data_IF_074851618251
#
_entry.id   IF_074851618251
#
_cell.length_a   1.000
_cell.length_b   1.000
_cell.length_c   1.000
_cell.angle_alpha   90.00
_cell.angle_beta   90.00
_cell.angle_gamma   90.00
#
_symmetry.space_group_name_H-M   'P 1'
#
loop_
_entity.id
_entity.type
_entity.pdbx_description
1 polymer ?
#
# COMPACT_ATOMS: atom_id res chain seq x y z
N UNK A 1 -15.59 -6.07 -23.40
CA UNK A 1 -16.22 -6.15 -21.92
C UNK A 1 -15.66 -4.43 -21.31
N UNK A 2 -16.32 -3.22 -20.69
CA UNK A 2 -15.86 -2.44 -20.08
C UNK A 2 -16.31 -2.73 -18.55
N UNK A 3 -15.04 -2.93 -17.93
CA UNK A 3 -15.64 -2.85 -16.58
C UNK A 3 -15.60 -1.67 -15.74
N UNK A 4 -16.80 -0.85 -15.20
CA UNK A 4 -17.10 0.05 -14.74
C UNK A 4 -16.01 0.36 -13.71
N UNK A 5 -15.28 1.81 -13.22
CA UNK A 5 -14.25 1.91 -12.24
C UNK A 5 -14.79 3.17 -11.47
N UNK A 6 -14.54 2.94 -10.46
CA UNK A 6 -15.10 4.59 -9.38
C UNK A 6 -13.45 4.92 -9.16
N UNK A 7 -13.49 6.25 -9.43
CA UNK A 7 -12.68 7.06 -9.18
C UNK A 7 -12.60 7.95 -8.04
N UNK A 8 -11.67 8.84 -7.99
CA UNK A 8 -11.56 9.88 -6.80
C UNK A 8 -11.14 11.08 -7.65
N UNK A 9 -11.64 12.55 -7.97
CA UNK A 9 -11.23 13.34 -8.15
C UNK A 9 -11.12 14.69 -7.89
N UNK A 10 -10.11 15.40 -7.50
CA UNK A 10 -10.02 16.38 -6.95
C UNK A 10 -9.34 17.71 -8.01
N UNK A 11 -9.91 19.01 -8.31
CA UNK A 11 -8.97 19.86 -9.01
C UNK A 11 -8.90 21.71 -8.31
N UNK A 12 -9.09 21.37 -7.34
CA UNK A 12 -9.46 22.87 -6.83
C UNK A 12 -8.37 23.70 -7.05
N UNK A 13 -7.40 24.04 -7.92
CA UNK A 13 -6.00 24.40 -8.61
C UNK A 13 -6.21 26.26 -8.66
N UNK A 14 -7.56 26.61 -7.86
CA UNK A 14 -7.39 28.42 -8.49
C UNK A 14 -7.82 28.67 -6.69
N UNK A 15 -8.27 27.75 -5.76
CA UNK A 15 -8.30 28.51 -4.19
C UNK A 15 -7.55 29.12 -3.62
N UNK A 16 -7.33 29.50 -2.58
CA UNK A 16 -6.56 29.98 -1.52
C UNK A 16 -5.66 29.46 -1.06
N UNK A 17 -4.18 29.11 -1.21
CA UNK A 17 -3.33 28.53 -0.74
C UNK A 17 -3.27 27.54 0.45
N UNK A 18 -3.80 28.62 1.61
CA UNK A 18 -4.12 28.87 3.03
C UNK A 18 -5.24 27.54 3.39
N UNK A 19 -6.46 27.47 2.16
CA UNK A 19 -7.06 26.29 2.61
C UNK A 19 -7.00 25.24 1.87
N UNK A 20 -6.12 24.76 0.75
CA UNK A 20 -6.30 23.67 0.30
C UNK A 20 -5.40 22.40 1.06
N UNK A 21 -6.64 21.23 2.19
CA UNK A 21 -6.14 20.45 2.16
C UNK A 21 -7.00 19.16 2.29
N UNK A 22 -6.99 18.32 1.23
CA UNK A 22 -8.58 17.59 0.74
C UNK A 22 -7.93 16.27 1.31
N UNK A 23 -8.83 15.62 2.34
CA UNK A 23 -8.50 14.47 2.89
C UNK A 23 -9.37 13.46 2.21
N UNK A 24 -8.87 12.45 1.71
CA UNK A 24 -9.33 11.20 1.14
C UNK A 24 -8.55 9.69 2.28
N UNK A 25 -9.07 9.49 2.93
CA UNK A 25 -9.26 8.43 4.00
C UNK A 25 -9.54 7.11 3.52
N UNK A 26 -8.97 6.02 3.70
CA UNK A 26 -9.56 4.81 3.94
C UNK A 26 -10.40 4.52 4.82
N UNK A 27 -11.33 3.59 5.26
CA UNK A 27 -12.03 2.59 6.30
C UNK A 27 -10.65 2.21 7.56
N UNK A 28 -10.82 1.58 8.77
CA UNK A 28 -9.86 0.88 9.27
C UNK A 28 -9.53 -0.11 8.70
N UNK A 29 -7.81 -0.02 8.83
CA UNK A 29 -7.68 -1.59 8.08
C UNK A 29 -7.02 -2.74 9.02
N UNK A 30 -7.33 -3.42 9.38
CA UNK A 30 -6.38 -4.27 10.30
C UNK A 30 -5.30 -4.67 9.94
N UNK A 31 -4.26 -4.97 10.98
CA UNK A 31 -2.68 -5.07 10.13
C UNK A 31 -2.33 -6.59 10.33
N UNK A 32 -3.66 -7.62 10.97
CA UNK A 32 -3.08 -8.65 11.29
C UNK A 32 -1.73 -8.89 11.76
N UNK A 33 -0.91 -9.91 10.88
CA UNK A 33 0.71 -9.65 11.15
C UNK A 33 1.72 -9.26 10.36
N UNK A 34 1.02 -8.22 9.30
CA UNK A 34 1.77 -7.47 8.84
C UNK A 34 2.80 -6.31 9.29
N UNK A 35 4.35 -6.83 9.55
CA UNK A 35 4.99 -5.87 9.89
C UNK A 35 5.54 -4.62 9.29
N UNK A 36 4.86 -4.41 7.76
CA UNK A 36 5.19 -3.73 6.56
C UNK A 36 3.98 -3.68 5.96
N UNK A 37 3.51 -2.44 5.34
CA UNK A 37 2.39 -2.59 4.28
C UNK A 37 2.85 -2.03 3.22
N UNK A 38 2.44 -2.61 1.91
CA UNK A 38 2.86 -1.75 0.50
C UNK A 38 1.33 -1.16 0.32
N UNK A 39 1.59 0.13 -0.32
CA UNK A 39 0.52 1.05 -0.71
C UNK A 39 0.81 1.30 -2.57
N UNK A 40 0.23 0.49 -3.27
CA UNK A 40 0.16 0.94 -4.56
C UNK A 40 -0.81 1.75 -5.17
N UNK A 41 -0.24 3.07 -5.63
CA UNK A 41 -1.42 3.87 -6.21
C UNK A 41 -1.33 3.83 -7.96
N UNK A 42 -2.56 4.45 -8.30
CA UNK A 42 -2.86 4.17 -9.52
C UNK A 42 -3.64 5.48 -9.89
N UNK A 43 -3.02 6.37 -10.54
CA UNK A 43 -3.20 7.48 -10.33
C UNK A 43 -2.96 8.51 -11.44
N UNK A 44 -3.61 9.42 -11.95
CA UNK A 44 -3.15 10.58 -12.69
C UNK A 44 -3.22 12.15 -13.07
N UNK A 45 -2.21 12.69 -12.86
CA UNK A 45 -2.32 14.28 -12.59
C UNK A 45 -2.01 14.97 -13.77
N UNK A 46 -2.72 16.62 -13.63
CA UNK A 46 -2.48 17.36 -14.58
C UNK A 46 -1.62 18.17 -14.42
N UNK A 47 -1.04 18.41 -15.54
CA UNK A 47 0.30 19.74 -15.30
C UNK A 47 0.04 20.98 -15.40
N UNK A 48 0.68 21.47 -14.09
CA UNK A 48 0.05 22.54 -13.82
C UNK A 48 0.82 24.17 -15.10
N UNK A 49 1.82 23.54 -15.38
CA UNK A 49 1.93 25.02 -16.71
C UNK A 49 0.54 24.73 -17.97
N UNK A 50 0.10 23.26 -17.68
CA UNK A 50 -0.87 23.20 -19.02
C UNK A 50 -2.45 23.93 -18.25
N UNK A 51 -2.59 24.73 -17.41
CA UNK A 51 -3.34 25.59 -16.95
C UNK A 51 -3.16 26.93 -18.05
N UNK A 52 -4.04 27.38 -18.16
CA UNK A 52 -4.51 28.70 -19.15
C UNK A 52 -3.75 29.66 -17.74
N UNK A 53 -3.88 30.03 -16.52
CA UNK A 53 -3.60 30.86 -15.67
C UNK A 53 -3.08 29.58 -14.50
N UNK A 54 -1.71 29.34 -14.60
CA UNK A 54 -1.57 28.54 -13.33
C UNK A 54 -1.78 29.23 -12.18
N UNK A 55 -2.05 29.04 -10.99
CA UNK A 55 -2.17 29.78 -9.91
C UNK A 55 -0.79 28.78 -9.23
N UNK A 56 -0.02 29.95 -8.49
CA UNK A 56 1.18 29.72 -7.42
C UNK A 56 0.52 28.54 -6.28
N UNK A 57 -0.55 28.30 -6.01
CA UNK A 57 -1.12 27.35 -5.17
C UNK A 57 -1.44 26.02 -6.09
N UNK A 58 -0.63 25.45 -7.50
CA UNK A 58 -0.79 24.47 -7.62
C UNK A 58 0.18 23.81 -7.66
N UNK A 59 -0.27 22.05 -7.60
CA UNK A 59 0.60 21.05 -7.87
C UNK A 59 0.58 19.90 -8.18
N UNK A 60 1.93 19.06 -8.25
CA UNK A 60 1.49 18.32 -8.93
C UNK A 60 1.51 17.16 -8.33
N UNK A 61 1.46 16.88 -7.00
CA UNK A 61 2.26 16.02 -6.01
C UNK A 61 0.85 15.48 -4.89
N UNK A 62 0.34 14.34 -4.54
CA UNK A 62 0.00 14.19 -3.43
C UNK A 62 0.92 13.62 -2.29
N UNK A 63 0.40 13.67 -1.07
CA UNK A 63 0.82 12.84 0.10
C UNK A 63 0.16 12.17 0.94
N UNK A 64 0.68 10.96 0.69
CA UNK A 64 0.72 9.95 1.35
C UNK A 64 1.00 9.68 3.25
N UNK A 65 0.08 9.60 4.16
CA UNK A 65 -0.37 9.06 5.25
C UNK A 65 -0.80 8.07 5.98
N UNK A 66 -0.38 8.28 7.14
CA UNK A 66 -0.94 6.16 7.85
C UNK A 66 -1.12 7.26 9.29
N UNK A 67 -1.90 6.87 10.21
CA UNK A 67 -2.61 6.73 11.36
C UNK A 67 -2.86 5.72 11.85
N UNK A 68 -1.99 4.83 13.18
CA UNK A 68 -2.11 3.23 13.94
C UNK A 68 -3.20 3.69 15.03
N UNK A 69 -3.91 2.44 15.08
CA UNK A 69 -5.04 2.52 16.42
C UNK A 69 -4.93 0.78 16.47
N UNK A 70 -5.87 0.79 18.00
CA UNK A 70 -5.93 -0.43 18.13
C UNK A 70 -7.27 -1.04 17.23
N UNK A 71 -8.59 -0.28 17.25
CA UNK A 71 -9.87 -0.26 17.04
C UNK A 71 -10.22 0.91 16.43
N UNK A 72 -11.37 0.70 15.38
CA UNK A 72 -12.45 1.89 14.89
C UNK A 72 -12.63 2.96 15.46
N UNK A 73 -12.98 2.50 16.87
CA UNK A 73 -13.48 3.37 17.86
C UNK A 73 -12.55 3.72 18.39
N UNK A 74 -11.41 3.69 18.24
CA UNK A 74 -9.91 4.49 19.18
C UNK A 74 -9.95 5.75 17.60
N UNK A 75 -9.93 5.47 16.35
CA UNK A 75 -9.68 5.76 15.21
C UNK A 75 -10.61 7.30 15.01
N UNK A 76 -11.71 6.71 15.23
CA UNK A 76 -12.63 7.73 15.06
C UNK A 76 -12.80 8.89 16.19
N UNK A 77 -12.11 8.54 17.58
CA UNK A 77 -12.29 9.57 18.30
C UNK A 77 -11.10 10.22 18.31
N UNK A 78 -10.11 9.90 17.33
CA UNK A 78 -8.51 10.71 17.33
C UNK A 78 -8.87 11.39 15.95
N UNK A 79 -9.81 10.90 14.92
CA UNK A 79 -10.14 11.97 14.12
C UNK A 79 -10.33 13.22 13.90
N UNK A 80 -9.69 14.33 13.99
CA UNK A 80 -9.86 15.64 13.97
C UNK A 80 -8.72 16.12 12.32
N UNK A 81 -10.07 16.40 11.81
CA UNK A 81 -9.70 17.49 10.30
C UNK A 81 -8.86 18.57 10.56
N UNK A 82 -9.03 19.26 11.82
CA UNK A 82 -8.22 20.45 12.44
C UNK A 82 -6.80 20.37 12.71
N UNK A 83 -6.00 21.09 11.37
CA UNK A 83 -4.52 21.01 12.05
C UNK A 83 -4.36 21.98 13.58
N UNK A 84 -4.16 21.72 14.82
CA UNK A 84 -3.86 22.30 15.92
C UNK A 84 -2.83 23.48 15.55
N UNK A 85 -2.62 24.64 15.46
CA UNK A 85 -1.62 25.43 15.84
C UNK A 85 -0.83 25.12 16.06
N UNK A 86 -0.07 24.02 15.81
CA UNK A 86 1.37 23.92 16.01
C UNK A 86 2.25 22.78 15.13
N UNK A 87 3.60 23.45 14.77
CA UNK A 87 4.32 22.65 13.92
C UNK A 87 4.21 21.46 12.67
N UNK A 88 4.08 22.03 11.39
CA UNK A 88 3.96 21.83 10.20
C UNK A 88 3.90 20.12 10.16
N UNK A 89 4.98 19.48 11.14
CA UNK A 89 5.29 18.44 10.77
C UNK A 89 4.59 17.12 12.02
N UNK A 90 4.34 17.46 12.63
CA UNK A 90 3.19 16.29 13.56
C UNK A 90 1.95 17.05 13.63
N UNK A 91 1.21 16.77 12.44
CA UNK A 91 -0.09 16.69 12.07
C UNK A 91 -0.67 15.38 13.13
N UNK A 92 -1.58 15.66 14.61
CA UNK A 92 -1.79 14.72 15.53
C UNK A 92 -1.96 13.74 15.10
N UNK A 93 -0.73 12.98 15.35
CA UNK A 93 -0.59 11.34 15.25
C UNK A 93 -1.16 10.81 13.93
N UNK A 94 -1.05 11.63 13.27
CA UNK A 94 -0.69 11.27 11.72
C UNK A 94 1.41 11.09 11.07
N UNK A 95 1.15 10.00 10.23
CA UNK A 95 2.63 9.97 9.71
C UNK A 95 2.85 9.63 8.81
N UNK A 96 3.63 11.02 7.89
CA UNK A 96 3.92 10.74 6.35
C UNK A 96 4.47 10.05 5.83
N UNK A 97 4.40 9.10 4.80
CA UNK A 97 4.79 8.14 4.37
C UNK A 97 5.65 8.71 3.16
N UNK A 98 4.73 9.54 2.50
CA UNK A 98 5.65 9.90 1.38
C UNK A 98 5.14 11.02 1.10
N UNK A 99 5.57 11.98 -0.10
CA UNK A 99 5.11 13.17 -0.99
C UNK A 99 5.08 12.28 -2.50
N UNK A 100 3.82 11.94 -3.31
CA UNK A 100 3.81 11.31 -4.28
C UNK A 100 3.89 11.95 -5.81
N UNK A 101 5.17 12.66 -6.13
CA UNK A 101 4.80 12.63 -7.69
C UNK A 101 4.45 11.68 -8.36
N UNK A 102 4.05 12.25 -9.81
CA UNK A 102 4.08 11.59 -11.21
C UNK A 102 5.43 11.98 -12.08
N UNK A 103 5.38 10.98 -12.46
CA UNK A 103 6.43 10.58 -13.61
C UNK A 103 6.01 11.03 -14.97
N UNK A 104 4.51 11.08 -15.20
CA UNK A 104 3.99 11.82 -16.50
C UNK A 104 2.81 12.42 -16.16
N UNK A 105 3.23 14.08 -16.26
CA UNK A 105 1.65 14.77 -15.99
C UNK A 105 0.80 14.74 -17.89
N UNK A 106 -0.67 15.11 -17.38
CA UNK A 106 -1.07 15.62 -18.84
C UNK A 106 -0.79 17.13 -19.12
N UNK A 107 -0.17 16.91 -20.02
CA UNK A 107 -0.11 18.22 -20.49
C UNK A 107 -0.97 18.56 -21.46
N UNK A 108 -1.47 19.91 -21.63
CA UNK A 108 -2.64 20.51 -22.61
C UNK A 108 -2.08 19.68 -23.91
N UNK A 109 -3.14 18.83 -24.59
CA UNK A 109 -2.70 18.65 -26.08
C UNK A 109 -2.82 20.06 -26.49
N UNK A 110 -1.56 19.94 -27.69
CA UNK A 110 -1.89 21.50 -28.20
C UNK A 110 -2.88 20.66 -29.68
N UNK A 111 -3.98 21.44 -29.80
CA UNK A 111 -4.57 20.85 -31.26
C UNK A 111 -4.53 20.68 -32.56
N UNK A 112 -2.84 21.64 -31.84
CA UNK A 112 -2.05 21.85 -33.60
C UNK A 112 -0.93 20.95 -33.95
N UNK A 113 -0.94 19.91 -33.04
CA UNK A 113 -0.27 18.71 -32.86
C UNK A 113 -0.33 17.27 -33.24
N UNK A 114 -0.79 17.31 -34.47
CA UNK A 114 -2.21 15.97 -34.75
C UNK A 114 -1.50 14.38 -34.38
N UNK A 115 -0.43 14.84 -34.30
CA UNK A 115 0.35 13.19 -34.30
C UNK A 115 0.70 12.94 -32.30
N UNK A 116 0.12 14.14 -31.62
CA UNK A 116 0.04 13.52 -29.69
C UNK A 116 -1.13 13.18 -29.89
N UNK A 117 -2.47 12.89 -30.80
CA UNK A 117 -3.49 12.14 -30.71
C UNK A 117 -3.84 10.55 -30.79
N UNK A 118 -2.41 10.16 -30.29
CA UNK A 118 -2.52 8.59 -29.88
C UNK A 118 -3.69 8.15 -29.28
N UNK A 119 -4.42 7.07 -29.61
CA UNK A 119 -5.67 6.82 -28.84
C UNK A 119 -5.15 5.98 -28.00
N UNK A 120 -3.83 5.53 -27.19
CA UNK A 120 -3.43 5.43 -26.06
C UNK A 120 -3.56 6.28 -25.10
N UNK A 121 -4.80 5.88 -23.97
CA UNK A 121 -5.10 6.94 -23.24
C UNK A 121 -4.86 6.15 -22.18
N UNK A 122 -4.10 5.40 -22.25
CA UNK A 122 -3.13 4.16 -20.65
C UNK A 122 -1.73 4.71 -21.22
N UNK A 123 -1.54 6.08 -21.90
CA UNK A 123 0.20 5.99 -21.46
C UNK A 123 0.00 7.05 -20.64
N UNK A 124 -0.64 7.75 -19.19
CA UNK A 124 -1.00 9.02 -18.83
C UNK A 124 -0.98 8.53 -17.40
N UNK A 125 -1.14 7.06 -16.71
CA UNK A 125 -1.38 6.94 -15.50
C UNK A 125 -0.64 6.80 -15.07
N UNK A 126 -0.28 6.96 -13.50
CA UNK A 126 0.99 6.80 -12.94
C UNK A 126 0.89 5.53 -12.31
N UNK A 127 1.79 4.68 -11.80
CA UNK A 127 1.72 3.40 -10.87
C UNK A 127 2.84 3.66 -9.55
N UNK A 128 2.48 4.34 -8.48
CA UNK A 128 3.84 4.63 -7.69
C UNK A 128 3.36 3.77 -6.12
N UNK A 129 4.26 2.43 -5.95
CA UNK A 129 4.17 1.77 -4.62
C UNK A 129 4.93 2.42 -3.78
N UNK A 130 4.47 2.34 -2.27
CA UNK A 130 5.67 3.05 -1.21
C UNK A 130 5.04 2.09 -0.16
N UNK A 131 5.96 1.47 0.99
CA UNK A 131 5.62 0.90 1.85
C UNK A 131 5.95 1.91 3.49
N UNK A 132 5.25 1.64 4.38
CA UNK A 132 5.72 1.98 5.75
C UNK A 132 5.63 0.53 6.76
N UNK A 133 6.80 1.01 7.78
CA UNK A 133 7.22 -0.13 9.10
C UNK A 133 7.55 0.37 9.82
N UNK A 134 7.95 0.55 11.56
CA UNK A 134 7.14 -0.49 11.83
C UNK A 134 5.79 -0.43 12.01
N UNK A 135 4.89 -1.22 11.77
CA UNK A 135 3.28 -1.51 12.79
C UNK A 135 3.34 -2.14 13.78
N UNK A 136 3.21 -1.58 15.01
CA UNK A 136 3.07 -2.37 16.54
C UNK A 136 1.24 -2.07 17.17
N UNK A 137 0.58 -1.11 16.62
CA UNK A 137 -0.84 -1.59 17.14
C UNK A 137 -1.51 -2.81 15.97
N UNK A 138 -2.82 -2.60 16.41
CA UNK A 138 -3.79 -3.82 15.92
C UNK A 138 -4.42 -3.57 14.60
N UNK A 139 -4.41 -1.91 14.16
CA UNK A 139 -4.50 -1.34 12.47
C UNK A 139 -4.07 -0.14 12.55
N UNK A 140 -4.32 0.34 11.66
CA UNK A 140 -4.26 1.32 10.45
C UNK A 140 -5.28 2.33 9.64
N UNK A 141 -5.07 3.18 9.41
CA UNK A 141 -5.93 3.86 8.45
C UNK A 141 -4.80 4.57 7.50
N UNK A 142 -5.37 5.18 6.35
CA UNK A 142 -4.53 5.94 5.10
C UNK A 142 -5.16 6.75 4.60
N UNK A 143 -4.41 8.17 4.42
CA UNK A 143 -5.02 8.90 3.99
C UNK A 143 -4.17 9.30 3.16
N UNK A 144 -4.95 10.02 1.79
CA UNK A 144 -4.07 10.71 0.26
C UNK A 144 -5.25 12.26 0.78
N UNK A 145 -3.81 13.03 1.06
CA UNK A 145 -3.92 14.45 0.82
C UNK A 145 -3.96 15.37 -0.23
N UNK A 146 -4.24 15.73 -0.68
CA UNK A 146 -4.00 16.70 -1.99
C UNK A 146 -4.22 18.38 -1.24
N UNK A 147 -2.99 19.16 -1.59
CA UNK A 147 -2.62 20.13 -1.19
C UNK A 147 -2.88 21.51 -2.16
N UNK A 148 -3.72 21.02 -3.69
CA UNK A 148 -3.50 21.90 -4.69
C UNK A 148 -3.42 21.51 -5.92
N UNK A 149 -3.38 19.95 -6.76
CA UNK A 149 -3.35 19.29 -7.66
C UNK A 149 -4.69 19.03 -7.96
N UNK A 150 -4.36 18.77 -9.14
CA UNK A 150 -5.32 18.13 -9.72
C UNK A 150 -5.51 17.06 -10.70
N UNK A 151 -6.12 15.71 -9.75
CA UNK A 151 -5.83 14.13 -9.88
C UNK A 151 -6.75 13.81 -9.87
N UNK A 152 -6.73 12.53 -10.54
CA UNK A 152 -7.55 11.61 -10.83
C UNK A 152 -7.11 10.18 -9.82
N UNK A 153 -7.65 9.80 -9.08
CA UNK A 153 -7.03 8.61 -7.90
C UNK A 153 -8.04 7.64 -8.76
N UNK A 154 -7.23 6.53 -9.33
CA UNK A 154 -7.97 5.22 -10.10
C UNK A 154 -8.23 3.75 -8.99
N UNK A 155 -7.46 4.06 -8.53
CA UNK A 155 -7.34 2.96 -7.54
C UNK A 155 -5.92 3.01 -6.25
N UNK A 156 -6.17 2.80 -5.48
CA UNK A 156 -5.71 2.09 -4.22
C UNK A 156 -5.23 0.13 -4.13
N UNK A 157 -4.36 0.18 -3.55
CA UNK A 157 -4.10 -1.41 -3.72
C UNK A 157 -3.07 -1.87 -2.16
N UNK A 158 -3.56 -2.18 -1.27
CA UNK A 158 -3.41 -2.37 0.08
C UNK A 158 -2.49 -3.54 0.43
N UNK A 159 -1.63 -4.05 0.55
CA UNK A 159 -1.10 -5.28 1.10
C UNK A 159 0.36 -5.33 1.32
N UNK A 160 0.67 -6.59 2.16
CA UNK A 160 1.17 -7.17 2.24
C UNK A 160 2.10 -8.66 2.64
N UNK A 161 3.64 -9.20 2.13
CA UNK A 161 3.70 -9.72 1.85
C UNK A 161 3.89 -10.82 2.89
N UNK A 162 4.01 -12.00 2.81
CA UNK A 162 4.13 -13.38 3.57
C UNK A 162 4.73 -14.27 2.40
N UNK A 163 5.69 -15.02 3.02
CA UNK A 163 6.65 -16.32 2.23
C UNK A 163 5.46 -16.98 2.86
N UNK A 164 4.52 -18.00 1.39
CA UNK A 164 3.68 -18.92 1.99
C UNK A 164 4.61 -20.31 2.61
N UNK A 165 3.48 -21.14 2.84
CA UNK A 165 4.14 -22.47 3.08
C UNK A 165 4.92 -23.46 2.06
N UNK A 166 5.65 -23.25 2.08
CA UNK A 166 6.39 -24.67 1.21
C UNK A 166 6.86 -26.00 1.52
N UNK A 167 7.06 -26.93 0.75
CA UNK A 167 7.73 -28.55 0.95
C UNK A 167 8.92 -28.21 -0.02
N UNK A 168 10.05 -28.09 0.46
CA UNK A 168 10.96 -28.60 -0.45
C UNK A 168 12.66 -29.80 0.33
N UNK A 169 12.86 -30.37 -0.44
CA UNK A 169 13.82 -31.46 -0.24
C UNK A 169 13.22 -32.02 0.98
N UNK A 170 12.08 -32.59 0.94
CA UNK A 170 11.39 -33.35 1.78
C UNK A 170 10.92 -32.83 3.26
N UNK A 171 11.13 -31.23 3.33
CA UNK A 171 11.09 -30.76 4.62
C UNK A 171 9.84 -29.82 3.90
N UNK A 172 8.91 -29.61 5.23
CA UNK A 172 8.09 -28.81 5.41
C UNK A 172 8.40 -27.09 6.02
N UNK A 173 8.17 -26.14 5.30
CA UNK A 173 8.27 -24.73 5.94
C UNK A 173 6.81 -24.33 6.41
N UNK A 174 6.76 -24.05 7.25
CA UNK A 174 5.51 -23.12 7.75
C UNK A 174 5.80 -21.72 6.91
N UNK A 175 4.21 -20.88 7.20
CA UNK A 175 4.07 -19.31 6.00
C UNK A 175 5.06 -18.55 7.46
N UNK A 176 5.52 -17.33 6.89
CA UNK A 176 6.51 -16.93 7.45
C UNK A 176 5.95 -15.09 7.00
N UNK A 177 6.63 -14.07 7.63
CA UNK A 177 6.71 -12.66 7.35
C UNK A 177 8.19 -12.55 6.69
N UNK A 178 7.94 -12.12 5.23
CA UNK A 178 9.06 -11.75 4.31
C UNK A 178 9.77 -10.35 4.82
N UNK A 179 10.13 -9.94 6.19
CA UNK A 179 11.01 -8.91 6.12
C UNK A 179 12.49 -8.52 6.01
N UNK A 180 12.93 -9.75 5.71
CA UNK A 180 14.45 -9.97 5.44
C UNK A 180 14.51 -11.26 5.25
N UNK A 181 15.93 -11.84 4.58
CA UNK A 181 16.79 -13.00 4.76
C UNK A 181 16.56 -13.22 5.87
N UNK A 182 15.79 -14.59 6.19
CA UNK A 182 15.55 -14.91 7.62
C UNK A 182 16.24 -16.53 7.24
N UNK A 183 16.79 -17.06 8.47
CA UNK A 183 17.08 -19.02 8.12
C UNK A 183 16.00 -19.50 9.41
N UNK A 184 15.11 -19.95 7.91
CA UNK A 184 14.26 -20.85 9.21
C UNK A 184 14.26 -22.68 8.62
N UNK A 185 13.99 -22.83 10.12
CA UNK A 185 13.60 -24.65 10.52
C UNK A 185 12.46 -24.82 9.87
N UNK A 186 12.76 -25.92 9.12
CA UNK A 186 11.73 -27.11 8.54
C UNK A 186 11.89 -28.14 9.18
N UNK A 187 10.10 -28.53 8.87
CA UNK A 187 10.31 -30.08 9.72
C UNK A 187 10.34 -31.19 8.19
N UNK A 188 10.97 -32.36 8.65
CA UNK A 188 11.50 -33.46 7.83
C UNK A 188 10.00 -34.06 7.86
N UNK A 189 8.98 -34.36 6.27
CA UNK A 189 8.36 -35.23 5.81
C UNK A 189 8.58 -35.99 5.51
N UNK A 190 7.75 -37.54 6.78
CA UNK A 190 7.64 -38.67 6.77
C UNK A 190 7.11 -39.02 5.62
N UNK A 191 8.13 -39.80 4.61
CA UNK A 191 7.61 -40.10 3.70
C UNK A 191 7.38 -41.85 3.70
N UNK A 192 6.27 -42.14 4.23
CA UNK A 192 5.29 -43.40 4.60
C UNK A 192 5.98 -44.58 3.76
N UNK A 193 7.18 -45.22 4.05
CA UNK A 193 7.50 -46.44 3.68
C UNK A 193 7.10 -47.10 4.29
N UNK A 194 6.23 -48.05 4.68
CA UNK A 194 6.06 -49.07 5.55
C UNK A 194 6.49 -49.80 5.46
N UNK A 195 7.58 -50.36 5.22
CA UNK A 195 8.46 -51.49 5.20
C UNK A 195 8.32 -52.07 6.89
N UNK A 196 6.99 -52.59 6.58
CA UNK A 196 7.18 -53.75 8.17
C UNK A 196 8.52 -54.59 8.05
N UNK A 197 9.15 -53.78 8.76
CA UNK A 197 10.71 -54.97 9.53
C UNK A 197 9.43 -55.92 10.44
N UNK A 198 9.28 -57.19 10.17
CA UNK A 198 8.78 -58.03 10.83
C UNK A 198 10.10 -58.05 11.91
N UNK A 199 9.69 -57.97 12.67
CA UNK A 199 11.18 -58.34 14.13
C UNK A 199 10.55 -59.71 14.46
N UNK A 200 10.63 -60.48 14.32
CA UNK A 200 10.94 -62.07 14.71
C UNK A 200 11.09 -62.16 16.08
N UNK A 201 10.60 -62.35 16.94
CA UNK A 201 10.75 -62.20 18.61
C UNK A 201 12.54 -63.21 18.59
N UNK A 202 12.85 -62.72 19.19
CA UNK A 202 14.36 -63.47 19.54
C UNK A 202 14.26 -64.31 20.91
N UNK A 203 13.87 -65.41 20.21
CA UNK A 203 13.60 -66.58 21.76
C UNK A 203 15.30 -66.38 22.66
N UNK A 204 15.07 -66.20 23.61
CA UNK A 204 16.26 -66.46 24.41
C UNK A 204 16.00 -67.86 25.13
N UNK A 205 17.06 -68.44 24.66
CA UNK A 205 17.10 -69.90 25.24
C UNK A 205 18.11 -69.92 26.70
N UNK A 206 17.60 -69.97 27.69
CA UNK A 206 18.25 -70.34 29.14
C UNK A 206 17.42 -71.77 29.46
N UNK A 207 18.46 -72.97 29.69
CA UNK A 207 19.02 -72.95 30.62
C UNK A 207 20.21 -73.87 31.08
N UNK A 208 20.96 -74.52 31.86
CA UNK A 208 21.03 -74.30 33.32
C UNK A 208 22.63 -74.45 33.71
#
# INVERSE_FOLDING_TARGET
PGKLIRTFEVCNINQNPRLQDNWLATPFLFRFSAPRVFVTLRFSVRDCASLRSPSPSCRETLTLYYKQADSQRELERTWKAEPSSGEKDTREGWVKVDTIAADKSFTKVEPSLPHQYQPDRYRRVNIKTRSFAPLTRNGFVLAIVDSGACVSLMGVSIFYRRCPATNRYLASYPPLECTATQKVNGWCQWVGASVKRDMSPIKTDQPA
#
